data_IF_768713163657
#
_entry.id   IF_768713163657
#
_cell.length_a   1.000
_cell.length_b   1.000
_cell.length_c   1.000
_cell.angle_alpha   90.00
_cell.angle_beta   90.00
_cell.angle_gamma   90.00
#
_symmetry.space_group_name_H-M   'P 1'
#
loop_
_entity.id
_entity.type
_entity.pdbx_description
1 polymer ?
#
# COMPACT_ATOMS: atom_id res chain seq x y z
N UNK A 1 -7.27 10.50 -6.07
CA UNK A 1 -8.12 11.10 -5.05
C UNK A 1 -8.93 9.53 -4.94
N UNK A 2 -9.63 9.30 -4.08
CA UNK A 2 -10.38 8.12 -3.66
C UNK A 2 -11.68 8.34 -3.61
N UNK A 3 -12.87 8.05 -4.00
CA UNK A 3 -14.13 8.03 -4.14
C UNK A 3 -15.13 6.68 -3.94
N UNK A 4 -15.59 6.74 -2.85
CA UNK A 4 -16.87 5.75 -2.84
C UNK A 4 -17.92 6.20 -2.24
N UNK A 5 -18.82 6.35 -3.39
CA UNK A 5 -20.27 6.29 -3.17
C UNK A 5 -20.99 4.95 -2.65
N UNK A 6 -22.13 5.61 -1.47
CA UNK A 6 -22.61 4.87 -0.78
C UNK A 6 -23.74 4.17 -2.13
N UNK A 7 -24.12 2.60 -1.51
CA UNK A 7 -24.82 1.64 -2.77
C UNK A 7 -26.12 1.87 -1.85
N UNK A 8 -27.14 2.15 -2.63
CA UNK A 8 -29.00 1.61 -2.22
C UNK A 8 -28.75 2.23 -0.80
N UNK A 9 -29.35 0.82 -0.51
CA UNK A 9 -30.08 0.89 1.58
C UNK A 9 -28.51 0.31 2.41
N UNK A 10 -27.19 0.90 1.84
CA UNK A 10 -25.84 -0.09 2.78
C UNK A 10 -25.94 0.97 3.86
N UNK A 11 -25.65 0.09 4.85
CA UNK A 11 -25.55 0.59 6.23
C UNK A 11 -24.17 1.06 6.23
N UNK A 12 -24.11 2.14 7.16
CA UNK A 12 -22.87 3.13 7.16
C UNK A 12 -21.53 2.29 7.74
N UNK A 13 -21.67 1.69 9.09
CA UNK A 13 -20.81 0.23 8.98
C UNK A 13 -19.86 -0.38 7.60
N UNK A 14 -20.73 -0.91 6.34
CA UNK A 14 -20.23 -1.65 5.61
C UNK A 14 -19.41 -0.57 4.32
N UNK A 15 -20.14 0.68 4.41
CA UNK A 15 -19.22 1.81 3.32
C UNK A 15 -18.23 1.96 3.97
N UNK A 16 -17.66 2.20 5.28
CA UNK A 16 -16.35 2.58 6.01
C UNK A 16 -15.10 1.58 5.82
N UNK A 17 -16.46 0.27 6.19
CA UNK A 17 -15.01 -1.32 5.50
C UNK A 17 -15.33 -0.93 4.00
N UNK A 18 -15.30 -0.61 3.15
CA UNK A 18 -14.97 -0.70 1.53
C UNK A 18 -14.45 0.65 1.31
N UNK A 19 -14.15 1.94 2.09
CA UNK A 19 -13.55 3.36 1.56
C UNK A 19 -12.06 2.32 2.77
N UNK A 20 -12.25 2.28 3.13
CA UNK A 20 -10.85 1.34 4.68
C UNK A 20 -10.10 0.18 3.63
N UNK A 21 -10.76 -0.20 2.35
CA UNK A 21 -10.37 -1.72 1.77
C UNK A 21 -9.93 -0.93 0.41
N UNK A 22 -10.43 0.51 -0.21
CA UNK A 22 -9.89 1.09 -1.71
C UNK A 22 -8.68 1.66 -1.03
N UNK A 23 -8.93 2.90 0.02
CA UNK A 23 -7.78 3.35 0.82
C UNK A 23 -6.31 2.55 0.58
N UNK A 24 -6.56 0.82 1.28
CA UNK A 24 -5.37 0.00 1.45
C UNK A 24 -5.20 -0.63 -0.12
N UNK A 25 -5.82 -0.68 -0.64
CA UNK A 25 -5.71 -1.28 -1.92
C UNK A 25 -5.03 0.17 -2.73
N UNK A 26 -5.46 1.27 -3.15
CA UNK A 26 -4.75 2.58 -3.88
C UNK A 26 -3.32 2.61 -3.32
N UNK A 27 -2.91 2.22 -1.85
CA UNK A 27 -1.85 2.55 -1.68
C UNK A 27 -1.40 4.03 -1.32
N UNK A 28 -2.77 4.80 -1.27
CA UNK A 28 -1.94 6.15 -1.03
C UNK A 28 -1.73 6.47 -0.19
N UNK A 29 -1.76 6.23 0.76
CA UNK A 29 -1.47 6.34 2.35
C UNK A 29 0.35 6.06 2.10
N UNK A 30 0.80 5.61 1.45
CA UNK A 30 2.34 4.71 1.59
C UNK A 30 2.94 5.57 0.81
N UNK A 31 2.29 6.38 -0.60
CA UNK A 31 2.87 7.12 -1.57
C UNK A 31 2.94 8.44 -0.65
N UNK A 32 1.53 8.78 0.26
CA UNK A 32 2.08 9.99 0.90
C UNK A 32 2.85 10.36 1.70
N UNK A 33 3.43 9.11 2.74
CA UNK A 33 4.35 8.81 3.77
C UNK A 33 5.79 8.80 2.70
N UNK A 34 5.92 8.50 1.63
CA UNK A 34 7.66 8.43 0.85
C UNK A 34 7.53 9.96 0.71
N UNK A 35 6.74 10.33 -0.47
CA UNK A 35 6.38 12.02 -0.50
C UNK A 35 6.82 12.70 0.41
N UNK A 36 6.45 12.38 1.59
CA UNK A 36 6.56 13.65 2.90
C UNK A 36 7.84 14.48 3.53
N UNK A 37 9.10 13.63 2.86
CA UNK A 37 10.36 13.91 2.89
C UNK A 37 11.15 14.01 1.91
N UNK A 38 12.41 14.52 1.31
CA UNK A 38 12.87 14.43 0.75
C UNK A 38 14.22 13.14 -0.17
N UNK A 39 13.85 12.44 -1.09
CA UNK A 39 14.84 10.95 -0.68
C UNK A 39 15.73 11.35 -2.13
N UNK A 40 16.89 10.86 -1.89
CA UNK A 40 17.70 10.64 -3.12
C UNK A 40 17.09 9.43 -3.76
N UNK A 41 17.57 9.49 -5.00
CA UNK A 41 17.51 7.98 -5.86
C UNK A 41 18.89 6.87 -5.25
N UNK A 42 17.92 5.84 -5.47
CA UNK A 42 18.68 4.56 -5.01
C UNK A 42 20.05 4.58 -6.02
N UNK A 43 20.93 4.26 -5.09
CA UNK A 43 22.21 3.34 -6.15
C UNK A 43 21.93 2.21 -6.67
N UNK A 44 22.50 1.30 -7.51
CA UNK A 44 22.61 0.02 -8.21
C UNK A 44 22.60 -0.88 -6.73
N UNK A 45 23.89 -0.80 -5.91
CA UNK A 45 23.76 -1.66 -5.01
C UNK A 45 22.65 -1.55 -3.79
N UNK A 46 22.08 -0.70 -3.79
CA UNK A 46 20.56 -0.39 -2.48
C UNK A 46 19.29 -0.78 -3.73
N UNK A 47 19.22 -0.39 -4.63
CA UNK A 47 18.28 -1.02 -5.10
C UNK A 47 18.57 -2.86 -5.17
N UNK A 48 19.35 -3.52 -5.60
CA UNK A 48 19.34 -4.99 -5.50
C UNK A 48 19.55 -4.94 -4.04
N UNK A 49 19.98 -4.81 -2.46
CA UNK A 49 19.61 -5.07 -1.65
C UNK A 49 18.27 -5.34 -0.91
N UNK A 50 17.15 -4.01 -2.04
CA UNK A 50 16.12 -4.28 -1.42
C UNK A 50 15.07 -5.08 -2.30
N UNK A 51 15.78 -5.44 -3.25
CA UNK A 51 15.06 -6.37 -3.64
C UNK A 51 15.23 -7.81 -3.58
N UNK A 52 16.40 -8.32 -2.60
CA UNK A 52 16.79 -9.50 -2.42
C UNK A 52 15.87 -9.95 -0.55
N UNK A 53 16.39 -8.46 -0.13
CA UNK A 53 15.13 -8.15 0.92
C UNK A 53 13.10 -8.55 0.72
N UNK A 54 12.86 -8.12 -0.17
CA UNK A 54 11.49 -8.63 -0.86
C UNK A 54 11.47 -9.82 -0.87
N UNK A 55 12.28 -10.25 -1.40
CA UNK A 55 12.34 -12.02 -2.01
C UNK A 55 12.18 -12.73 -0.30
N UNK A 56 13.28 -11.92 0.33
CA UNK A 56 13.34 -12.92 0.75
C UNK A 56 11.96 -13.23 2.06
N UNK A 57 10.84 -12.10 2.44
CA UNK A 57 9.98 -11.61 2.80
C UNK A 57 8.90 -12.08 1.89
N UNK A 58 8.61 -12.22 1.10
CA UNK A 58 7.78 -13.39 -0.05
C UNK A 58 7.95 -14.94 0.22
N UNK A 59 9.48 -14.93 0.44
CA UNK A 59 9.45 -16.61 0.69
C UNK A 59 8.89 -16.93 2.25
N UNK A 60 9.15 -15.96 3.49
CA UNK A 60 8.57 -16.19 4.37
C UNK A 60 7.18 -16.26 4.17
N UNK A 61 6.89 -15.32 3.64
CA UNK A 61 5.18 -15.30 3.88
C UNK A 61 4.39 -16.03 3.05
N UNK A 62 5.16 -17.14 1.97
CA UNK A 62 4.20 -18.33 1.39
C UNK A 62 4.96 -19.55 2.26
N UNK A 63 5.49 -19.69 2.97
CA UNK A 63 5.64 -21.06 4.06
C UNK A 63 6.23 -21.71 3.28
N UNK A 64 7.74 -21.39 2.89
CA UNK A 64 8.71 -22.48 2.17
C UNK A 64 9.84 -21.65 3.23
#
# INVERSE_FOLDING_TARGET
MIEVKKKGNERIDVLVRRFNREVQQSGILTVAKDNRFFSKELNRGSRRKIAVRRTEINKLKRGW
#
